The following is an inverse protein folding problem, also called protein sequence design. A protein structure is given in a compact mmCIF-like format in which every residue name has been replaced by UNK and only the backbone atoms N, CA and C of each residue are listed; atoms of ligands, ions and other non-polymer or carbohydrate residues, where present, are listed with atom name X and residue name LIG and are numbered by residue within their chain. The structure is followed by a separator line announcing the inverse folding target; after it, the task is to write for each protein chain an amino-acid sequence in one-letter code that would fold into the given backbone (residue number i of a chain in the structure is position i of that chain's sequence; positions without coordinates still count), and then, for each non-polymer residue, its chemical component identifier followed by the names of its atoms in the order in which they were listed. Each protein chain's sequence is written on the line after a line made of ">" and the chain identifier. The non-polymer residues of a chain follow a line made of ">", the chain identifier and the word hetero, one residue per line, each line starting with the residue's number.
data_IF_439913320162
#
_entry.id   IF_439913320162
#
_cell.length_a   1.000
_cell.length_b   1.000
_cell.length_c   1.000
_cell.angle_alpha   90.00
_cell.angle_beta   90.00
_cell.angle_gamma   90.00
#
_symmetry.space_group_name_H-M   'P 1'
#
loop_
_entity.id
_entity.type
_entity.pdbx_description
1 polymer ?
#
# COMPACT_ATOMS: atom_id res chain seq x y z
N UNK A 1 -7.14 12.01 37.96
CA UNK A 1 -6.29 10.63 37.25
C UNK A 1 -6.73 9.23 36.96
N UNK A 2 -6.59 9.14 35.87
CA UNK A 2 -6.79 7.42 35.31
C UNK A 2 -5.50 7.00 34.46
N UNK A 3 -5.58 5.68 35.08
CA UNK A 3 -4.22 4.68 34.49
C UNK A 3 -4.03 5.12 32.82
N UNK A 4 -3.37 5.11 32.24
CA UNK A 4 -3.20 5.30 30.96
C UNK A 4 -3.88 3.52 30.32
N UNK A 5 -3.87 3.92 29.18
CA UNK A 5 -4.75 2.37 28.58
C UNK A 5 -3.92 1.58 28.14
N UNK A 6 -3.74 -0.03 27.84
CA UNK A 6 -3.31 -1.02 27.07
C UNK A 6 -3.84 -1.38 26.27
N UNK A 7 -2.92 -1.53 25.13
CA UNK A 7 -3.35 -1.74 23.71
C UNK A 7 -3.12 -3.58 23.50
N UNK A 8 -3.91 -4.57 23.30
CA UNK A 8 -3.61 -6.02 23.16
C UNK A 8 -3.46 -6.30 22.14
N UNK A 9 -3.58 -5.84 21.44
CA UNK A 9 -3.62 -6.52 19.61
C UNK A 9 -3.14 -5.10 19.01
N UNK A 10 -2.04 -4.82 18.84
CA UNK A 10 -1.26 -4.56 17.53
C UNK A 10 -0.39 -4.23 16.88
N UNK A 11 -0.32 -3.44 15.26
CA UNK A 11 0.67 -4.06 14.90
C UNK A 11 1.30 -2.57 14.73
N UNK A 12 2.34 -2.43 15.72
CA UNK A 12 2.59 -0.66 15.57
C UNK A 12 3.96 -0.51 14.51
N UNK A 13 4.71 -1.37 14.27
CA UNK A 13 5.39 -0.94 13.40
C UNK A 13 4.90 -0.78 12.22
N UNK A 14 4.23 -1.92 11.66
CA UNK A 14 3.77 -1.59 10.26
C UNK A 14 2.80 -0.60 10.18
N UNK A 15 2.25 0.06 10.90
CA UNK A 15 0.92 1.33 11.44
C UNK A 15 1.70 2.64 11.12
N UNK A 16 3.19 2.14 12.10
CA UNK A 16 4.13 3.34 11.87
C UNK A 16 4.73 3.88 10.28
N UNK A 17 5.18 2.70 9.46
CA UNK A 17 5.59 2.83 8.49
C UNK A 17 5.12 3.41 7.59
N UNK A 18 3.27 2.73 7.62
CA UNK A 18 2.17 2.85 6.36
C UNK A 18 1.96 4.45 6.62
N UNK A 19 1.92 5.00 8.05
CA UNK A 19 1.47 6.35 8.05
C UNK A 19 2.48 7.22 7.43
N UNK A 20 3.53 6.49 7.18
CA UNK A 20 4.74 7.96 6.75
C UNK A 20 4.90 7.32 5.05
N UNK A 21 4.56 6.50 4.30
CA UNK A 21 4.80 6.32 3.17
C UNK A 21 3.61 7.13 2.23
N UNK A 22 3.04 6.82 1.51
CA UNK A 22 1.88 7.43 0.64
C UNK A 22 0.56 7.12 1.12
N UNK A 23 -0.15 7.57 2.36
CA UNK A 23 -1.29 7.29 3.26
C UNK A 23 -2.79 7.86 2.45
N UNK A 24 -3.07 6.43 2.21
CA UNK A 24 -4.79 6.91 1.32
C UNK A 24 -5.74 6.72 2.62
N UNK A 25 -5.70 6.16 3.89
CA UNK A 25 -6.71 5.80 4.29
C UNK A 25 -7.49 7.56 4.67
N UNK A 26 -9.04 6.88 4.77
CA UNK A 26 -9.57 8.64 5.32
C UNK A 26 -10.06 9.22 3.84
N UNK A 27 -9.23 8.89 2.57
CA UNK A 27 -9.77 9.75 1.13
C UNK A 27 -11.04 8.82 0.39
N UNK A 28 -11.96 9.39 0.09
CA UNK A 28 -13.38 8.95 0.17
C UNK A 28 -13.73 9.42 -1.34
N UNK A 29 -12.94 9.71 -2.20
CA UNK A 29 -12.83 10.14 -3.89
C UNK A 29 -11.42 9.81 -4.46
N UNK A 30 -12.01 9.15 -5.67
CA UNK A 30 -10.68 8.91 -6.61
C UNK A 30 -9.57 9.86 -6.95
N UNK A 31 -10.23 11.38 -6.86
CA UNK A 31 -9.55 12.54 -6.78
C UNK A 31 -8.63 12.99 -6.20
N UNK A 32 -9.36 12.45 -4.70
CA UNK A 32 -8.31 12.69 -3.71
C UNK A 32 -7.20 12.16 -3.42
N UNK A 33 -7.48 10.76 -3.84
CA UNK A 33 -6.14 9.90 -4.38
C UNK A 33 -5.21 10.17 -4.95
N UNK A 34 -5.49 10.38 -6.49
CA UNK A 34 -4.80 10.99 -7.62
C UNK A 34 -4.06 12.63 -7.06
N UNK A 35 -5.10 13.14 -6.44
CA UNK A 35 -4.14 14.25 -5.82
C UNK A 35 -3.07 13.84 -4.95
N UNK A 36 -3.45 13.19 -3.58
CA UNK A 36 -2.81 12.29 -2.59
C UNK A 36 -1.39 11.75 -2.92
N UNK A 37 -1.77 10.85 -4.26
CA UNK A 37 -0.16 10.70 -4.89
C UNK A 37 0.98 11.39 -5.68
N UNK A 38 0.26 12.36 -6.31
CA UNK A 38 1.18 13.23 -6.76
C UNK A 38 1.48 14.57 -5.83
N UNK A 39 0.89 14.63 -4.84
CA UNK A 39 1.53 15.74 -3.64
C UNK A 39 2.33 14.71 -3.24
N UNK A 40 2.32 13.42 -2.49
CA UNK A 40 3.46 12.45 -1.84
C UNK A 40 4.88 12.24 -3.15
N UNK A 41 4.48 12.64 -4.31
CA UNK A 41 5.42 12.29 -5.28
C UNK A 41 6.08 13.24 -5.30
N UNK A 42 5.65 14.66 -5.15
CA UNK A 42 6.40 15.95 -5.30
C UNK A 42 7.25 16.42 -3.97
N UNK A 43 6.86 15.73 -2.84
CA UNK A 43 7.16 15.97 -1.61
C UNK A 43 8.36 15.01 -1.47
N UNK A 44 8.38 13.55 -2.26
CA UNK A 44 9.28 12.38 -2.08
C UNK A 44 10.13 12.10 -3.14
N UNK A 45 10.37 13.14 -4.43
CA UNK A 45 11.18 12.94 -5.78
C UNK A 45 12.02 11.97 -5.80
N UNK A 46 12.17 11.25 -4.94
CA UNK A 46 14.11 10.43 -4.81
C UNK A 46 13.77 8.84 -4.53
N UNK A 47 11.98 8.75 -4.32
CA UNK A 47 11.79 7.18 -3.88
C UNK A 47 11.91 6.50 -5.03
N UNK A 48 12.61 5.10 -5.02
CA UNK A 48 12.69 3.96 -6.20
C UNK A 48 11.42 3.75 -6.20
N UNK A 49 10.30 3.29 -5.52
CA UNK A 49 9.46 2.83 -5.48
C UNK A 49 7.94 3.63 -4.57
N UNK A 50 7.02 3.73 -5.30
CA UNK A 50 6.04 4.64 -4.63
C UNK A 50 5.28 3.57 -4.10
N UNK A 51 5.45 3.59 -2.66
CA UNK A 51 4.55 2.42 -1.89
C UNK A 51 3.60 3.53 -0.67
N UNK A 52 2.57 2.75 -0.71
CA UNK A 52 1.61 3.02 0.46
C UNK A 52 0.33 2.09 0.52
N UNK A 53 -0.73 2.60 1.28
CA UNK A 53 -1.75 1.66 1.81
C UNK A 53 -3.05 2.98 2.13
N UNK A 54 -4.32 1.73 2.12
CA UNK A 54 -5.37 2.47 2.60
C UNK A 54 -6.29 2.96 1.15
N UNK A 55 -6.25 2.63 0.29
CA UNK A 55 -7.22 2.72 -0.77
C UNK A 55 -8.44 2.02 -0.02
N UNK A 56 -9.74 2.45 -0.46
CA UNK A 56 -10.77 1.33 0.10
C UNK A 56 -11.65 1.17 -1.76
N UNK A 57 -11.70 -0.10 -1.77
CA UNK A 57 -12.39 -0.79 -2.76
C UNK A 57 -13.80 -0.22 -3.41
N UNK A 58 -14.70 0.17 -2.75
CA UNK A 58 -16.14 1.16 -3.26
C UNK A 58 -15.70 2.12 -4.06
N UNK A 59 -14.36 2.65 -3.66
CA UNK A 59 -14.17 4.03 -4.57
C UNK A 59 -14.19 4.36 -6.14
N UNK A 60 -13.87 2.66 -6.03
CA UNK A 60 -13.68 2.24 -7.62
C UNK A 60 -14.75 1.54 -8.31
N UNK A 61 -15.08 1.48 -9.08
CA UNK A 61 -16.47 0.47 -9.90
C UNK A 61 -15.80 -0.52 -10.27
N UNK A 62 -16.39 -1.57 -9.22
CA UNK A 62 -16.15 -3.10 -9.11
C UNK A 62 -15.34 -3.56 -8.09
N UNK A 63 -14.69 -2.41 -7.23
CA UNK A 63 -13.31 -2.75 -6.98
C UNK A 63 -12.12 -2.56 -7.33
N UNK A 64 -12.15 -2.33 -8.84
CA UNK A 64 -10.63 -2.71 -10.06
C UNK A 64 -10.36 -1.12 -10.54
N UNK A 65 -9.31 -0.14 -9.95
CA UNK A 65 -8.68 0.79 -10.15
C UNK A 65 -7.91 0.29 -11.44
N UNK A 66 -7.48 0.98 -12.16
CA UNK A 66 -6.69 0.73 -13.68
C UNK A 66 -5.55 1.20 -13.57
N UNK A 67 -4.94 0.57 -13.70
CA UNK A 67 -3.00 0.65 -13.78
C UNK A 67 -2.60 2.04 -14.49
N UNK A 68 -3.87 2.57 -15.57
CA UNK A 68 -3.62 3.57 -16.22
C UNK A 68 -3.58 4.68 -15.90
N UNK A 69 -4.08 4.82 -14.70
CA UNK A 69 -4.44 5.99 -13.83
C UNK A 69 -2.60 6.18 -12.59
N UNK A 70 -2.50 5.39 -12.82
CA UNK A 70 -1.05 5.22 -11.85
C UNK A 70 0.00 5.65 -13.23
N UNK A 71 -0.09 4.96 -14.51
CA UNK A 71 0.61 5.59 -15.08
C UNK A 71 0.83 6.58 -15.77
N UNK A 72 -0.06 7.69 -15.22
CA UNK A 72 -0.56 9.12 -16.06
C UNK A 72 0.15 9.95 -14.60
N UNK A 73 0.13 9.26 -13.69
CA UNK A 73 0.97 10.10 -12.53
C UNK A 73 2.38 10.28 -12.33
N UNK A 74 2.15 8.30 -12.64
CA UNK A 74 4.09 7.77 -12.21
C UNK A 74 4.29 7.12 -13.35
N UNK A 75 4.81 7.31 -14.11
CA UNK A 75 5.18 6.63 -15.74
C UNK A 75 6.44 5.58 -15.27
N UNK A 76 7.17 6.36 -14.76
CA UNK A 76 8.82 5.92 -14.38
C UNK A 76 9.45 5.38 -13.11
N UNK A 77 8.44 5.26 -12.31
CA UNK A 77 8.46 4.72 -10.87
C UNK A 77 7.45 3.36 -10.88
N UNK A 78 7.99 2.42 -10.33
CA UNK A 78 7.09 0.92 -9.93
C UNK A 78 6.10 2.00 -9.02
N UNK A 79 4.97 1.43 -8.72
CA UNK A 79 3.86 1.82 -8.20
C UNK A 79 3.43 0.03 -6.86
N UNK A 80 3.28 0.25 -5.80
CA UNK A 80 2.69 -0.94 -5.33
C UNK A 80 1.62 -0.25 -3.59
N UNK A 81 0.58 0.02 -4.00
CA UNK A 81 -0.60 0.78 -3.17
C UNK A 81 -1.23 -0.33 -2.67
N UNK A 82 -1.09 -1.26 -1.33
CA UNK A 82 -2.17 -1.75 -0.35
C UNK A 82 -3.28 -1.34 -0.52
N UNK A 83 -4.30 -2.25 -0.62
CA UNK A 83 -6.34 -1.99 -0.23
C UNK A 83 -5.84 -1.08 1.19
N UNK A 84 -7.05 -0.79 1.95
CA UNK A 84 -7.04 -0.44 3.10
C UNK A 84 -7.52 -1.59 4.35
N UNK A 85 -7.91 -2.86 3.58
CA UNK A 85 -8.35 -4.51 3.91
C UNK A 85 -7.23 -5.42 3.79
N UNK A 86 -6.23 -4.75 3.04
CA UNK A 86 -4.68 -5.11 3.20
C UNK A 86 -4.77 -6.96 2.27
N UNK A 87 -5.87 -6.58 1.56
CA UNK A 87 -6.14 -8.10 0.34
C UNK A 87 -5.88 -7.49 -1.18
N UNK A 88 -5.48 -6.12 -1.72
CA UNK A 88 -5.21 -5.95 -2.68
C UNK A 88 -4.45 -4.96 -2.94
N UNK A 89 -3.58 -5.66 -3.73
CA UNK A 89 -2.87 -4.33 -4.40
C UNK A 89 -3.15 -3.56 -5.58
N UNK A 90 -2.92 -2.59 -5.91
CA UNK A 90 -2.89 -1.71 -7.23
C UNK A 90 -1.77 -1.19 -7.33
N UNK A 91 -0.85 -1.42 -8.57
CA UNK A 91 -0.12 -1.25 -9.45
C UNK A 91 0.44 -0.96 -10.18
N UNK A 92 0.99 -0.26 -10.72
CA UNK A 92 1.13 0.64 -12.62
C UNK A 92 1.55 -0.36 -13.63
N UNK A 93 1.77 -0.04 -14.84
CA UNK A 93 2.74 -0.69 -15.48
C UNK A 93 4.33 -1.14 -15.46
N UNK A 94 4.52 0.04 -15.05
CA UNK A 94 5.82 0.06 -14.56
C UNK A 94 6.27 -1.45 -13.42
N UNK A 95 5.81 -1.27 -12.25
CA UNK A 95 6.08 -2.71 -11.04
C UNK A 95 5.36 -4.06 -11.89
N UNK A 96 4.24 -4.08 -12.90
CA UNK A 96 3.54 -5.39 -13.47
C UNK A 96 5.20 -5.67 -14.88
N UNK A 97 5.62 -4.51 -15.12
CA UNK A 97 7.02 -5.02 -16.21
C UNK A 97 8.01 -5.66 -15.45
N UNK A 98 8.55 -5.03 -14.07
CA UNK A 98 9.59 -5.44 -13.42
C UNK A 98 8.95 -6.97 -12.79
N UNK A 99 7.97 -7.00 -12.50
CA UNK A 99 7.60 -8.59 -11.62
C UNK A 99 7.11 -9.59 -12.88
N UNK A 100 7.19 -9.01 -14.83
CA UNK A 100 7.07 -9.96 -15.29
C UNK A 100 5.48 -10.52 -15.75
N UNK A 101 4.58 -9.98 -15.09
CA UNK A 101 3.41 -9.98 -15.23
C UNK A 101 2.44 -9.60 -16.91
N UNK A 102 2.15 -10.53 -16.93
CA UNK A 102 1.86 -10.08 -18.44
C UNK A 102 0.43 -10.92 -18.92
N UNK A 103 -0.12 -11.17 -20.02
CA UNK A 103 -1.02 -11.90 -19.99
C UNK A 103 -1.43 -13.59 -20.39
N UNK A 104 -0.09 -13.74 -19.70
CA UNK A 104 0.26 -15.18 -19.93
C UNK A 104 -0.08 -15.43 -18.37
N UNK A 105 0.52 -14.71 -17.88
CA UNK A 105 1.26 -15.12 -16.44
C UNK A 105 0.12 -16.12 -15.47
N UNK A 106 0.37 -17.21 -14.82
CA UNK A 106 -0.38 -17.50 -13.87
C UNK A 106 -0.52 -17.18 -12.78
N UNK A 107 -1.90 -16.68 -12.41
CA UNK A 107 -1.76 -16.73 -10.94
C UNK A 107 -1.60 -17.53 -9.87
N UNK A 108 -0.64 -17.56 -8.59
CA UNK A 108 -1.17 -18.44 -7.63
C UNK A 108 -2.20 -19.18 -7.05
N UNK A 109 -2.59 -19.97 -6.69
CA UNK A 109 -3.48 -20.88 -6.59
C UNK A 109 -4.58 -20.34 -5.47
N UNK A 110 -4.14 -19.21 -4.49
CA UNK A 110 -5.23 -18.82 -3.91
C UNK A 110 -5.42 -16.79 -4.29
N UNK A 111 -4.54 -16.90 -5.40
CA UNK A 111 -4.28 -15.21 -6.07
C UNK A 111 -5.21 -15.25 -7.40
N UNK A 112 -5.36 -14.13 -7.53
CA UNK A 112 -5.55 -13.33 -8.79
C UNK A 112 -5.56 -12.11 -9.00
N UNK A 113 -5.04 -12.71 -10.62
CA UNK A 113 -4.35 -11.31 -11.51
C UNK A 113 -5.66 -10.38 -11.78
N UNK A 114 -6.13 -9.23 -11.67
CA UNK A 114 -7.15 -8.83 -12.28
C UNK A 114 -7.20 -8.30 -13.77
N UNK A 115 -7.76 -8.82 -14.67
CA UNK A 115 -7.48 -8.80 -16.30
C UNK A 115 -8.49 -7.92 -17.13
N UNK A 116 -7.96 -7.13 -17.70
CA UNK A 116 -9.00 -6.90 -18.95
C UNK A 116 -10.13 -7.62 -19.92
N UNK A 117 -11.01 -7.57 -19.87
CA UNK A 117 -12.03 -8.70 -20.28
C UNK A 117 -11.50 -8.74 -21.77
N UNK A 118 -10.96 -8.10 -22.52
CA UNK A 118 -11.31 -8.22 -23.87
C UNK A 118 -9.52 -8.50 -24.78
N UNK A 119 -8.39 -7.66 -23.74
CA UNK A 119 -6.99 -7.89 -24.24
C UNK A 119 -6.45 -9.20 -23.29
N UNK A 120 -7.41 -9.56 -22.19
CA UNK A 120 -6.56 -10.01 -21.14
C UNK A 120 -5.38 -9.64 -20.37
N UNK A 121 -4.97 -8.21 -20.97
CA UNK A 121 -4.04 -7.91 -20.21
C UNK A 121 -3.83 -7.63 -18.46
N UNK A 122 -3.05 -7.48 -17.66
CA UNK A 122 -3.22 -7.34 -16.48
C UNK A 122 -3.89 -6.04 -16.45
N UNK A 123 -4.57 -5.75 -15.59
CA UNK A 123 -5.77 -4.40 -15.15
C UNK A 123 -4.85 -3.25 -14.22
N UNK A 124 -4.09 -4.46 -13.03
CA UNK A 124 -3.29 -3.27 -12.24
C UNK A 124 -3.47 -3.77 -11.09
N UNK A 125 -4.95 -4.44 -10.82
CA UNK A 125 -5.22 -5.20 -9.34
C UNK A 125 -4.45 -6.70 -9.37
N UNK A 126 -3.99 -6.67 -8.17
CA UNK A 126 -3.45 -8.26 -7.75
C UNK A 126 -4.25 -8.03 -6.21
N UNK A 127 -4.79 -9.48 -6.48
CA UNK A 127 -5.53 -9.83 -4.90
C UNK A 127 -5.13 -11.27 -4.71
N UNK A 128 -5.05 -11.14 -3.16
CA UNK A 128 -4.29 -12.10 -2.13
C UNK A 128 -3.19 -12.55 -2.54
N UNK A 129 -2.72 -14.13 -2.38
CA UNK A 129 -1.47 -14.57 -2.74
C UNK A 129 -0.36 -13.64 -3.88
N UNK A 130 -1.69 -13.41 -4.92
CA UNK A 130 -0.96 -12.63 -5.99
C UNK A 130 -0.27 -11.59 -6.20
N UNK A 131 -0.77 -10.80 -4.56
CA UNK A 131 0.40 -9.67 -4.00
C UNK A 131 1.72 -9.83 -4.30
N UNK A 132 2.13 -10.89 -3.96
CA UNK A 132 3.44 -11.75 -3.10
C UNK A 132 4.28 -11.43 -4.98
N UNK A 133 3.95 -11.35 -5.63
CA UNK A 133 4.65 -11.14 -7.17
C UNK A 133 5.02 -9.66 -7.80
N UNK A 134 4.43 -8.93 -6.78
CA UNK A 134 5.52 -7.59 -6.92
C UNK A 134 5.69 -7.26 -5.35
N UNK A 135 5.17 -7.53 -4.24
CA UNK A 135 5.41 -7.57 -2.86
C UNK A 135 6.90 -7.42 -2.74
N UNK A 136 7.52 -8.91 -3.23
CA UNK A 136 9.08 -9.36 -3.35
C UNK A 136 9.84 -8.55 -3.76
N UNK A 137 9.36 -8.04 -4.69
CA UNK A 137 9.95 -6.85 -5.65
C UNK A 137 10.58 -5.91 -4.18
N UNK A 138 9.60 -5.52 -3.24
CA UNK A 138 9.83 -4.08 -3.10
C UNK A 138 11.26 -4.07 -2.30
N UNK A 139 11.99 -3.34 -1.97
CA UNK A 139 13.11 -2.99 -1.14
C UNK A 139 12.79 -2.80 -0.12
N UNK A 140 13.80 -3.61 1.12
CA UNK A 140 13.97 -3.95 2.41
C UNK A 140 13.74 -2.48 2.68
N UNK A 141 13.22 -2.03 4.15
CA UNK A 141 12.96 -0.85 5.17
C UNK A 141 14.26 -0.67 5.27
N UNK A 142 14.60 0.56 5.14
CA UNK A 142 16.13 1.29 6.08
C UNK A 142 15.86 1.33 7.40
N UNK A 143 17.14 1.20 8.44
CA UNK A 143 16.81 1.63 9.61
C UNK A 143 16.20 3.36 9.93
N UNK A 144 16.60 4.04 9.17
CA UNK A 144 16.31 5.16 9.29
C UNK A 144 14.51 5.01 9.13
N UNK A 145 13.88 4.72 7.85
CA UNK A 145 12.51 4.73 7.52
C UNK A 145 11.77 3.77 8.90
N UNK A 146 12.46 2.40 9.75
CA UNK A 146 11.81 2.23 10.58
C UNK A 146 11.63 2.92 11.79
N UNK A 147 12.92 3.56 11.80
CA UNK A 147 13.12 4.13 13.60
C UNK A 147 11.85 5.28 13.18
N UNK A 148 11.87 6.12 11.99
CA UNK A 148 10.53 7.13 11.43
C UNK A 148 9.36 6.49 11.82
N UNK A 149 9.04 5.24 11.62
CA UNK A 149 7.71 5.02 11.51
C UNK A 149 7.51 4.43 13.07
N UNK A 150 8.46 4.20 13.66
CA UNK A 150 8.03 4.01 15.01
C UNK A 150 8.10 5.06 16.10
N UNK A 151 8.53 6.42 15.51
CA UNK A 151 8.41 7.50 16.33
C UNK A 151 7.09 8.18 16.00
N UNK A 152 6.50 7.76 14.52
CA UNK A 152 5.49 7.98 14.42
C UNK A 152 4.55 7.19 15.23
N UNK A 153 4.39 6.34 15.02
CA UNK A 153 3.71 5.41 15.98
C UNK A 153 3.57 5.37 17.24
N UNK A 154 4.35 5.76 17.91
CA UNK A 154 4.70 6.23 19.59
C UNK A 154 4.18 7.51 20.08
N UNK A 155 3.90 8.66 18.89
CA UNK A 155 3.32 9.38 18.94
C UNK A 155 1.33 9.52 18.50
N UNK A 156 1.26 8.81 17.76
CA UNK A 156 -0.04 8.40 17.59
C UNK A 156 -0.83 7.35 18.97
N UNK A 157 -0.20 6.57 19.24
CA UNK A 157 -0.56 5.67 20.91
C UNK A 157 -0.50 6.77 21.75
N UNK A 158 0.52 7.66 22.12
CA UNK A 158 0.62 8.14 23.26
C UNK A 158 -0.44 9.51 23.30
N UNK A 159 -0.70 9.93 21.92
CA UNK A 159 -1.83 10.81 21.84
C UNK A 159 -3.54 10.15 22.48
N UNK A 160 -3.63 8.84 22.36
CA UNK A 160 -4.45 7.63 22.67
C UNK A 160 -4.81 7.90 23.89
N UNK A 161 -3.26 7.85 25.27
CA UNK A 161 -3.45 7.53 26.29
C UNK A 161 -2.64 6.11 26.21
N UNK A 162 -2.41 5.10 24.79
CA UNK A 162 -1.78 4.18 24.89
C UNK A 162 -0.15 4.10 25.83
N UNK A 163 -0.74 3.45 26.97
CA UNK A 163 0.73 3.53 27.70
C UNK A 163 1.53 1.73 27.69
N UNK A 164 0.89 0.94 27.25
CA UNK A 164 1.48 -0.35 27.31
C UNK A 164 1.25 -1.10 26.02
N UNK A 165 1.82 -1.33 25.41
CA UNK A 165 0.88 -2.54 24.12
C UNK A 165 1.45 -3.98 23.80
N UNK A 166 1.07 -5.27 23.59
CA UNK A 166 1.52 -6.19 23.06
C UNK A 166 1.64 -6.26 21.53
N UNK A 167 2.51 -6.06 20.99
CA UNK A 167 2.68 -6.04 19.75
C UNK A 167 2.31 -7.82 18.83
N UNK A 168 1.23 -7.54 18.27
CA UNK A 168 0.77 -8.74 17.63
C UNK A 168 1.58 -8.99 16.25
N UNK A 169 2.24 -10.32 16.18
CA UNK A 169 3.41 -10.58 14.99
C UNK A 169 4.59 -10.07 15.12
N UNK A 170 5.13 -9.99 15.20
CA UNK A 170 6.84 -9.61 14.72
C UNK A 170 7.49 -10.60 13.85
N UNK A 171 7.35 -9.34 12.45
CA UNK A 171 7.87 -9.73 10.82
C UNK A 171 9.49 -10.49 11.01
#
# INVERSE_FOLDING_TARGET
>A
MLPGFIDSHVHLLWGGIEMNECHLHDLNTSDQIFQNIRDYLADNPDVEWLRGSGWYLPIFTGGNPRKGWLDEICPEKPVFLLSADGHSAWVNSKALELAGIDANTTAPPNGRIERDQKTKAPSGVLREDALSLVEDLLPGYTKDQIDAGLEIAFKAANRFGITAILVAGTA
#
